data_IF_724142508619
#
_entry.id   IF_724142508619
#
_cell.length_a   1.000
_cell.length_b   1.000
_cell.length_c   1.000
_cell.angle_alpha   90.00
_cell.angle_beta   90.00
_cell.angle_gamma   90.00
#
_symmetry.space_group_name_H-M   'P 1'
#
loop_
_entity.id
_entity.type
_entity.pdbx_description
1 polymer ?
#
# COMPACT_ATOMS: atom_id res chain seq x y z
N UNK A 1 -18.61 1.96 -21.63
CA UNK A 1 -17.15 1.80 -21.04
C UNK A 1 -17.76 2.99 -19.42
N UNK A 2 -18.09 2.29 -18.37
CA UNK A 2 -18.48 3.26 -17.72
C UNK A 2 -17.03 3.31 -17.01
N UNK A 3 -16.52 4.85 -16.64
CA UNK A 3 -15.40 5.28 -15.93
C UNK A 3 -15.13 5.11 -15.14
N UNK A 4 -13.95 4.34 -14.88
CA UNK A 4 -12.91 4.01 -13.81
C UNK A 4 -13.00 5.19 -13.06
N UNK A 5 -13.54 5.35 -11.76
CA UNK A 5 -13.27 6.82 -10.75
C UNK A 5 -12.19 6.42 -10.01
N UNK A 6 -11.33 7.20 -9.49
CA UNK A 6 -10.05 7.07 -8.39
C UNK A 6 -11.43 7.75 -7.18
N UNK A 7 -10.69 6.50 -6.23
CA UNK A 7 -10.71 6.09 -5.02
C UNK A 7 -10.89 7.48 -4.48
N UNK A 8 -10.39 8.52 -4.08
CA UNK A 8 -9.87 9.96 -3.48
C UNK A 8 -10.05 11.07 -4.79
N UNK A 9 -11.06 11.92 -4.34
CA UNK A 9 -10.69 12.55 -5.66
C UNK A 9 -10.12 13.98 -5.21
N UNK A 10 -9.81 14.21 -4.26
CA UNK A 10 -8.67 15.37 -4.46
C UNK A 10 -7.45 15.14 -3.70
N UNK A 11 -6.65 15.01 -4.53
CA UNK A 11 -5.23 15.20 -4.50
C UNK A 11 -4.75 15.97 -3.86
N UNK A 12 -3.67 15.26 -2.56
CA UNK A 12 -3.13 15.93 -1.85
C UNK A 12 -2.22 16.90 -1.77
N UNK A 13 -1.67 18.15 -1.18
CA UNK A 13 -0.56 18.90 -1.38
C UNK A 13 0.58 17.95 -0.54
N UNK A 14 0.88 16.74 -0.13
CA UNK A 14 1.41 16.08 0.29
C UNK A 14 2.25 15.58 -0.92
N UNK A 15 3.85 15.42 -1.07
CA UNK A 15 4.75 15.24 -1.83
C UNK A 15 5.18 13.38 -1.77
N UNK A 16 5.33 12.89 -2.92
CA UNK A 16 5.31 11.19 -2.96
C UNK A 16 6.18 11.28 -2.44
N UNK A 17 6.49 10.96 -1.33
CA UNK A 17 8.07 10.47 -0.50
C UNK A 17 8.67 8.67 -1.31
N UNK A 18 8.46 8.63 -2.24
CA UNK A 18 9.34 7.79 -3.03
C UNK A 18 9.35 8.37 -4.29
N UNK A 19 10.76 8.29 -4.94
CA UNK A 19 10.97 9.02 -6.33
C UNK A 19 9.61 8.13 -7.61
N UNK A 20 9.69 8.85 -8.39
CA UNK A 20 8.45 8.07 -9.60
C UNK A 20 9.16 7.13 -9.75
N UNK A 21 10.52 7.22 -10.81
CA UNK A 21 11.22 5.99 -11.34
C UNK A 21 11.48 4.64 -10.28
N UNK A 22 11.04 4.76 -8.80
CA UNK A 22 11.79 3.91 -8.09
C UNK A 22 11.20 2.39 -9.05
N UNK A 23 11.92 1.61 -9.25
CA UNK A 23 11.76 0.33 -9.68
C UNK A 23 12.36 -0.67 -8.77
N UNK A 24 11.84 -1.54 -7.97
CA UNK A 24 12.08 -1.86 -6.74
C UNK A 24 11.77 -3.87 -7.68
N UNK A 25 11.10 -3.95 -8.58
CA UNK A 25 10.93 -5.35 -9.08
C UNK A 25 11.59 -6.98 -9.23
N UNK A 26 12.81 -6.78 -8.86
CA UNK A 26 13.80 -7.14 -8.85
C UNK A 26 14.07 -7.64 -7.55
N UNK A 27 13.71 -7.05 -6.60
CA UNK A 27 13.65 -6.97 -5.42
C UNK A 27 12.98 -8.34 -4.84
N UNK A 28 13.34 -9.20 -3.84
CA UNK A 28 12.20 -10.44 -3.52
C UNK A 28 11.62 -10.16 -2.17
N UNK A 29 12.13 -9.67 -1.20
CA UNK A 29 11.87 -9.09 -0.02
C UNK A 29 12.13 -7.52 0.49
N UNK A 30 11.26 -7.43 1.31
CA UNK A 30 11.27 -6.04 2.30
C UNK A 30 11.30 -6.57 3.61
N UNK A 31 11.97 -5.82 4.50
CA UNK A 31 11.79 -5.14 5.80
C UNK A 31 10.55 -5.42 6.50
N UNK A 32 9.76 -6.48 7.01
CA UNK A 32 8.48 -5.66 7.58
C UNK A 32 8.93 -5.07 9.24
N UNK A 33 8.66 -3.88 9.66
CA UNK A 33 8.87 -3.33 11.11
C UNK A 33 7.61 -4.19 11.73
N UNK A 34 7.94 -5.26 12.40
CA UNK A 34 7.00 -6.21 13.79
C UNK A 34 6.63 -5.41 14.70
N UNK A 35 7.41 -4.99 15.11
CA UNK A 35 6.87 -3.76 16.48
C UNK A 35 5.71 -2.95 16.08
N UNK A 36 6.38 -2.19 14.99
CA UNK A 36 5.40 -1.01 14.70
C UNK A 36 3.71 -2.00 14.19
N UNK A 37 4.15 -2.86 13.55
CA UNK A 37 2.91 -3.52 13.14
C UNK A 37 2.27 -4.53 14.39
N UNK A 38 2.50 -4.54 14.91
CA UNK A 38 2.15 -5.06 16.42
C UNK A 38 1.17 -4.23 17.68
N UNK A 39 1.68 -2.91 16.76
CA UNK A 39 1.06 -1.64 17.78
C UNK A 39 0.50 -1.06 16.98
N UNK A 40 0.14 -1.07 16.19
CA UNK A 40 -1.23 -0.33 14.96
C UNK A 40 -2.75 -0.78 15.32
N UNK A 41 -3.45 0.27 15.10
CA UNK A 41 -4.51 -0.19 15.65
C UNK A 41 -5.15 -1.20 14.23
N UNK A 42 -4.91 -1.06 12.93
CA UNK A 42 -5.24 -1.78 12.04
C UNK A 42 -5.10 -3.48 12.64
N UNK A 43 -3.75 -3.71 13.17
CA UNK A 43 -3.56 -5.31 13.84
C UNK A 43 -4.90 -5.59 14.78
N UNK A 44 -5.33 -4.36 15.54
CA UNK A 44 -6.08 -5.08 16.90
C UNK A 44 -7.69 -4.75 16.53
N UNK A 45 -7.82 -3.97 15.45
CA UNK A 45 -9.09 -4.19 14.86
C UNK A 45 -9.63 -4.22 13.91
N UNK A 46 -8.86 -5.18 12.93
CA UNK A 46 -8.89 -5.38 11.40
C UNK A 46 -9.47 -6.98 11.87
N UNK A 47 -10.91 -7.11 10.87
CA UNK A 47 -10.99 -8.40 11.00
C UNK A 47 -10.46 -9.34 9.79
N UNK A 48 -10.24 -10.47 10.22
CA UNK A 48 -9.40 -11.92 9.26
C UNK A 48 -9.49 -11.17 7.53
N UNK A 49 -10.58 -11.19 7.07
CA UNK A 49 -11.10 -10.51 5.36
C UNK A 49 -10.05 -8.73 5.38
N UNK A 50 -10.55 -8.38 6.22
CA UNK A 50 -10.30 -6.95 6.03
C UNK A 50 -8.43 -6.44 6.38
N UNK A 51 -7.74 -7.92 7.35
CA UNK A 51 -6.51 -7.78 7.17
C UNK A 51 -6.04 -8.45 6.24
N UNK A 52 -6.30 -9.46 5.94
CA UNK A 52 -5.80 -10.12 4.47
C UNK A 52 -5.89 -9.02 3.52
N UNK A 53 -6.75 -8.53 3.19
CA UNK A 53 -6.83 -7.79 2.29
C UNK A 53 -6.03 -6.49 2.36
N UNK A 54 -5.72 -5.82 3.61
CA UNK A 54 -4.38 -4.85 3.61
C UNK A 54 -2.90 -5.46 3.42
N UNK A 55 -2.81 -6.62 4.04
CA UNK A 55 -1.80 -6.99 3.66
C UNK A 55 -1.21 -7.57 2.44
N UNK A 56 -2.23 -7.76 1.43
CA UNK A 56 -2.18 -8.31 0.28
C UNK A 56 -1.73 -6.94 -0.54
N UNK A 57 -2.48 -5.75 -0.26
CA UNK A 57 -2.23 -4.35 -0.79
C UNK A 57 -0.63 -3.66 -0.29
N UNK A 58 -0.13 -4.13 0.97
CA UNK A 58 0.77 -4.06 1.48
C UNK A 58 2.05 -4.33 0.17
N UNK A 59 2.07 -5.76 0.58
CA UNK A 59 3.10 -6.45 -0.65
C UNK A 59 2.61 -6.88 -2.02
N UNK A 60 1.51 -6.03 -2.66
CA UNK A 60 1.52 -5.96 -4.03
C UNK A 60 2.31 -4.69 -4.26
N UNK A 61 1.69 -3.47 -3.61
CA UNK A 61 2.46 -2.48 -3.72
C UNK A 61 3.87 -1.89 -3.88
N UNK A 62 4.67 -2.92 -3.35
CA UNK A 62 6.55 -2.98 -2.90
C UNK A 62 6.48 -2.97 -4.43
N UNK A 63 6.12 -3.93 -5.58
CA UNK A 63 6.62 -3.76 -7.12
C UNK A 63 5.90 -3.38 -7.98
N UNK A 64 5.28 -2.07 -7.60
CA UNK A 64 4.56 -1.26 -8.29
C UNK A 64 5.71 -0.12 -8.60
N UNK A 65 5.52 0.48 -9.85
CA UNK A 65 6.16 1.66 -9.68
C UNK A 65 5.40 3.12 -10.02
N UNK A 66 5.51 4.35 -8.63
CA UNK A 66 6.70 3.84 -7.92
C UNK A 66 6.71 2.97 -6.67
N UNK A 67 8.02 2.32 -6.94
CA UNK A 67 7.49 1.13 -5.86
C UNK A 67 7.21 1.41 -4.17
N UNK A 68 6.29 0.37 -3.76
CA UNK A 68 5.76 0.66 -2.65
C UNK A 68 4.21 1.82 -2.54
N UNK A 69 4.24 2.09 -3.46
CA UNK A 69 2.72 2.91 -4.02
C UNK A 69 1.76 2.16 -4.26
N UNK A 70 0.73 2.67 -4.50
CA UNK A 70 -0.92 2.07 -4.98
C UNK A 70 -1.72 3.31 -5.90
N UNK A 71 -2.17 2.50 -7.12
CA UNK A 71 -3.10 3.61 -7.72
C UNK A 71 -4.15 3.62 -6.92
N UNK A 72 -4.24 5.35 -7.55
CA UNK A 72 -5.61 5.72 -6.47
C UNK A 72 -6.51 5.37 -7.63
N UNK A 73 -7.20 3.93 -7.72
CA UNK A 73 -8.65 3.59 -8.54
C UNK A 73 -8.99 2.30 -8.34
N UNK A 74 -10.10 1.93 -7.67
CA UNK A 74 -10.98 1.60 -6.61
C UNK A 74 -11.64 0.57 -7.41
N UNK A 75 -11.20 -0.02 -8.69
CA UNK A 75 -11.27 -1.02 -9.68
C UNK A 75 -10.08 -2.09 -9.03
N UNK A 76 -9.02 -1.60 -9.73
CA UNK A 76 -7.94 -1.50 -9.86
C UNK A 76 -7.52 -2.34 -8.20
N UNK A 77 -7.46 -1.41 -6.90
CA UNK A 77 -7.69 -1.81 -5.36
C UNK A 77 -8.46 -3.04 -5.31
N UNK A 78 -9.25 -3.03 -5.69
CA UNK A 78 -10.43 -4.25 -5.21
C UNK A 78 -9.80 -5.78 -5.56
N UNK A 79 -8.87 -5.30 -6.80
CA UNK A 79 -8.31 -6.37 -7.56
C UNK A 79 -6.80 -6.87 -6.67
N UNK A 80 -6.12 -5.96 -6.48
CA UNK A 80 -5.13 -6.23 -5.76
C UNK A 80 -5.34 -6.19 -3.92
N UNK A 81 -6.16 -6.44 -3.71
CA UNK A 81 -7.10 -6.62 -2.35
C UNK A 81 -7.51 -8.04 -2.16
N UNK A 82 -7.38 -8.90 -3.09
CA UNK A 82 -7.64 -10.11 -3.26
C UNK A 82 -8.60 -10.56 -3.90
N UNK A 83 -8.81 -9.99 -5.37
CA UNK A 83 -9.65 -10.04 -6.37
C UNK A 83 -11.14 -9.70 -6.51
N UNK A 84 -11.61 -9.21 -5.39
CA UNK A 84 -12.97 -8.44 -5.46
C UNK A 84 -13.33 -8.00 -6.25
N UNK A 85 -14.91 -7.34 -6.82
CA UNK A 85 -15.65 -6.95 -7.25
C UNK A 85 -15.63 -5.52 -6.78
N UNK A 86 -15.37 -4.14 -7.70
CA UNK A 86 -15.19 -3.00 -6.84
C UNK A 86 -16.70 -2.76 -6.63
N UNK A 87 -17.60 -3.32 -7.18
CA UNK A 87 -19.10 -2.96 -7.09
C UNK A 87 -19.70 -3.30 -6.10
N UNK A 88 -19.18 -5.02 -5.60
CA UNK A 88 -19.57 -5.52 -4.47
C UNK A 88 -19.88 -5.13 -2.98
N UNK A 89 -20.90 -5.47 -2.26
CA UNK A 89 -21.26 -5.23 -0.79
C UNK A 89 -19.73 -5.93 -0.34
N UNK A 90 -19.32 -6.86 -0.41
CA UNK A 90 -18.09 -7.34 0.26
C UNK A 90 -16.62 -6.83 0.38
N UNK A 91 -16.65 -5.88 -1.15
CA UNK A 91 -15.24 -4.74 -1.05
C UNK A 91 -15.66 -3.58 -0.29
N UNK A 92 -16.91 -2.97 -0.26
CA UNK A 92 -17.39 -1.99 0.01
C UNK A 92 -17.28 -1.89 1.88
N UNK A 93 -17.49 -3.63 2.46
CA UNK A 93 -17.59 -3.33 3.86
C UNK A 93 -16.17 -3.84 4.40
N UNK A 94 -14.88 -3.80 3.50
CA UNK A 94 -13.40 -4.16 3.94
C UNK A 94 -12.65 -2.91 3.34
N UNK A 95 -12.87 -2.40 2.16
CA UNK A 95 -12.00 -1.08 2.08
C UNK A 95 -12.00 -0.35 2.62
N UNK A 96 -12.27 0.60 3.16
CA UNK A 96 -11.92 1.26 4.42
C UNK A 96 -11.27 0.71 5.02
N UNK A 97 -11.41 0.05 5.74
CA UNK A 97 -10.01 -1.00 6.82
C UNK A 97 -8.57 -1.71 6.30
N UNK A 98 -9.31 -1.74 4.73
CA UNK A 98 -8.09 -2.30 3.97
C UNK A 98 -7.21 -1.17 3.49
N UNK A 99 -7.47 -0.07 3.36
CA UNK A 99 -6.59 0.88 2.99
C UNK A 99 -6.47 1.65 3.88
N UNK A 100 -6.73 1.48 5.25
CA UNK A 100 -6.18 2.01 6.67
C UNK A 100 -4.82 2.51 6.71
N UNK A 101 -4.33 4.02 6.55
CA UNK A 101 -2.87 4.50 6.85
C UNK A 101 -2.19 4.70 5.60
N UNK A 102 -3.17 4.22 4.04
CA UNK A 102 -2.80 4.57 2.88
C UNK A 102 -3.59 6.64 2.92
N UNK A 103 -2.29 7.08 2.02
CA UNK A 103 -2.90 8.91 2.37
C UNK A 103 -2.40 8.79 0.16
N UNK A 104 -3.10 9.21 -0.02
CA UNK A 104 -3.11 10.49 -1.61
C UNK A 104 -1.81 10.74 -1.14
N UNK A 105 -1.16 11.01 -2.39
CA UNK A 105 0.10 12.14 -2.54
C UNK A 105 -0.56 12.47 -4.22
N UNK A 106 0.22 13.81 -4.34
CA UNK A 106 0.44 14.89 -5.45
C UNK A 106 0.68 14.23 -6.25
N UNK A 107 0.97 13.13 -6.72
CA UNK A 107 1.03 11.95 -8.07
C UNK A 107 0.14 11.43 -8.56
N UNK A 108 -1.16 11.26 -7.64
CA UNK A 108 -2.23 10.66 -7.63
C UNK A 108 -2.11 8.95 -7.41
N UNK A 109 -1.29 8.80 -6.09
CA UNK A 109 -0.90 7.66 -5.92
C UNK A 109 -1.18 7.86 -4.18
N UNK A 110 -1.33 6.17 -3.78
CA UNK A 110 -1.35 6.15 -2.42
C UNK A 110 -0.19 5.59 -1.99
N UNK A 111 0.06 6.02 -0.98
CA UNK A 111 1.22 5.82 0.01
C UNK A 111 0.84 5.28 1.92
N UNK A 112 1.66 4.18 1.97
CA UNK A 112 1.81 3.57 3.56
C UNK A 112 2.74 3.99 4.05
N UNK A 113 3.05 4.33 5.17
CA UNK A 113 4.69 4.81 6.35
C UNK A 113 4.50 3.32 6.28
N UNK A 114 4.08 2.19 6.48
CA UNK A 114 5.31 1.02 6.95
C UNK A 114 5.97 0.34 5.41
N UNK A 115 4.90 1.15 4.68
CA UNK A 115 5.63 0.03 3.12
C UNK A 115 6.94 1.19 2.82
N UNK A 116 6.75 2.71 2.75
CA UNK A 116 7.41 3.54 2.40
C UNK A 116 8.43 3.50 3.37
N UNK A 117 8.94 3.23 4.39
CA UNK A 117 9.81 3.28 5.41
C UNK A 117 10.83 1.57 5.03
N UNK A 118 10.01 0.95 4.56
CA UNK A 118 10.81 -0.30 4.05
C UNK A 118 11.49 -0.15 2.57
N UNK A 119 10.87 0.56 1.93
CA UNK A 119 11.36 0.96 0.35
C UNK A 119 12.95 2.10 0.56
N UNK A 120 12.46 3.08 1.74
CA UNK A 120 13.78 3.76 2.02
C UNK A 120 14.82 2.67 2.14
N UNK A 121 14.32 2.25 3.38
CA UNK A 121 15.83 1.34 3.74
C UNK A 121 16.48 0.45 2.79
N UNK A 122 15.85 0.18 1.35
CA UNK A 122 16.30 -0.58 0.70
C UNK A 122 16.87 0.54 -0.47
N UNK A 123 16.57 1.77 -0.41
CA UNK A 123 17.57 3.02 -1.54
C UNK A 123 18.79 3.40 -0.54
N UNK A 124 18.04 3.51 0.81
CA UNK A 124 19.56 4.16 1.89
C UNK A 124 19.96 3.31 2.77
N UNK A 125 20.59 1.80 2.39
CA UNK A 125 20.55 1.29 3.60
C UNK A 125 21.69 2.05 4.70
N UNK A 126 21.18 2.18 5.86
CA UNK A 126 22.13 1.88 6.93
C UNK A 126 23.06 0.59 7.24
N UNK A 127 24.52 0.84 7.29
CA UNK A 127 25.34 -0.21 7.27
C UNK A 127 25.03 -1.38 8.36
N UNK A 128 23.93 -1.72 8.28
CA UNK A 128 23.19 -3.12 9.75
C UNK A 128 22.46 -4.23 8.96
N UNK A 129 23.16 -4.10 7.86
CA UNK A 129 22.45 -5.47 6.59
C UNK A 129 24.03 -6.89 7.24
N UNK A 130 23.93 -6.83 8.34
CA UNK A 130 24.41 -8.58 8.72
C UNK A 130 24.09 -9.77 7.67
N UNK A 131 24.62 -9.80 6.68
CA UNK A 131 24.00 -10.95 5.56
C UNK A 131 24.85 -11.85 6.06
N UNK A 132 24.01 -13.18 7.29
CA UNK A 132 24.29 -13.96 7.26
C UNK A 132 24.25 -14.73 5.99
#
# INVERSE_FOLDING_TARGET
>A
MIPIEPYLTELSAIDPPIPLGTDLRCERWFNLDIVSLQNSEFIHTANPAEFMAGFLLWTRSFHQVPAGSLPNNEAILSKLAGGYNYQSASWKKIRTMALHGWALCSDNRLYHPMVTDAILEILHPTGKRGRK
#
